data_IF_824017079536
#
_entry.id   IF_824017079536
#
_cell.length_a   1.000
_cell.length_b   1.000
_cell.length_c   1.000
_cell.angle_alpha   90.00
_cell.angle_beta   90.00
_cell.angle_gamma   90.00
#
_symmetry.space_group_name_H-M   'P 1'
#
loop_
_entity.id
_entity.type
_entity.pdbx_description
1 polymer ?
#
# COMPACT_ATOMS: atom_id res chain seq x y z
N UNK A 1 -1.83 26.89 -11.01
CA UNK A 1 -2.04 25.26 -10.35
C UNK A 1 -1.02 25.30 -9.26
N UNK A 2 -1.96 24.84 -8.07
CA UNK A 2 -1.46 24.20 -6.93
C UNK A 2 -0.55 22.41 -6.86
N UNK A 3 0.68 21.70 -6.78
CA UNK A 3 0.88 20.96 -7.13
C UNK A 3 -0.31 20.22 -6.06
N UNK A 4 -0.53 19.15 -6.83
CA UNK A 4 -1.54 18.11 -5.09
C UNK A 4 -0.46 16.78 -4.72
N UNK A 5 -0.44 16.97 -3.80
CA UNK A 5 0.45 15.86 -2.90
C UNK A 5 -0.35 14.59 -3.21
N UNK A 6 0.90 13.53 -4.13
CA UNK A 6 0.40 12.42 -4.46
C UNK A 6 1.62 11.43 -3.30
N UNK A 7 0.90 10.57 -2.39
CA UNK A 7 1.12 9.35 -2.05
C UNK A 7 1.37 8.01 -2.51
N UNK A 8 2.22 6.73 -2.25
CA UNK A 8 1.37 5.84 -2.82
C UNK A 8 2.08 4.70 -1.40
N UNK A 9 1.50 4.00 -1.57
CA UNK A 9 1.56 2.89 -0.61
C UNK A 9 2.14 1.29 -1.96
N UNK A 10 3.11 0.74 -1.34
CA UNK A 10 3.80 -0.27 -2.33
C UNK A 10 4.13 -1.55 -1.34
N UNK A 11 3.75 -2.98 -1.98
CA UNK A 11 4.49 -4.02 -1.44
C UNK A 11 5.23 -5.10 -2.64
N UNK A 12 6.17 -5.28 -2.18
CA UNK A 12 7.47 -6.21 -2.97
C UNK A 12 7.13 -7.91 -2.54
N UNK A 13 6.80 -8.49 -3.83
CA UNK A 13 7.78 -9.95 -3.49
C UNK A 13 8.94 -9.89 -4.48
N UNK A 14 8.91 -11.79 -4.39
CA UNK A 14 10.24 -12.35 -5.17
C UNK A 14 10.35 -11.88 -6.53
N UNK A 15 8.86 -11.85 -7.22
CA UNK A 15 8.51 -11.39 -8.45
C UNK A 15 7.56 -10.28 -9.08
N UNK A 16 7.00 -10.29 -8.33
CA UNK A 16 5.80 -9.14 -8.36
C UNK A 16 5.95 -7.86 -7.33
N UNK A 17 5.62 -6.75 -8.32
CA UNK A 17 5.58 -5.43 -7.56
C UNK A 17 3.82 -5.22 -7.15
N UNK A 18 3.48 -4.74 -6.41
CA UNK A 18 1.91 -4.17 -5.82
C UNK A 18 2.12 -2.81 -5.75
N UNK A 19 1.08 -1.86 -6.04
CA UNK A 19 1.13 -0.34 -5.62
C UNK A 19 -0.45 0.23 -5.64
N UNK A 20 -0.35 0.78 -4.81
CA UNK A 20 -2.03 2.21 -5.20
C UNK A 20 -1.33 3.77 -4.80
N UNK A 21 -1.93 4.19 -5.52
CA UNK A 21 -1.69 6.10 -5.78
C UNK A 21 -2.32 6.37 -5.01
N UNK A 22 -2.30 7.39 -3.97
CA UNK A 22 -3.60 8.07 -3.11
C UNK A 22 -2.89 9.65 -3.29
N UNK A 23 -4.46 10.04 -3.81
CA UNK A 23 -4.55 12.00 -3.25
C UNK A 23 -4.24 12.15 -2.20
N UNK A 24 -3.19 13.43 -1.98
CA UNK A 24 -3.43 13.45 -0.46
C UNK A 24 -2.13 12.29 0.22
N UNK A 25 -2.47 12.69 1.81
CA UNK A 25 -1.55 11.78 2.50
C UNK A 25 -2.84 10.55 2.99
N UNK A 26 -1.82 9.33 3.04
CA UNK A 26 -2.13 8.64 3.38
C UNK A 26 -2.71 7.87 4.46
N UNK A 27 -4.18 7.32 4.62
CA UNK A 27 -4.81 7.58 5.64
C UNK A 27 -4.89 5.71 6.32
N UNK A 28 -5.40 5.03 7.23
CA UNK A 28 -5.55 4.02 7.87
C UNK A 28 -6.13 3.39 6.93
N UNK A 29 -7.69 3.88 6.22
CA UNK A 29 -8.71 3.26 5.76
C UNK A 29 -7.48 2.78 4.47
N UNK A 30 -6.79 3.63 3.79
CA UNK A 30 -6.02 3.00 2.34
C UNK A 30 -5.11 2.00 2.93
N UNK A 31 -4.27 1.93 3.79
CA UNK A 31 -3.97 0.85 4.01
C UNK A 31 -4.48 -0.34 4.26
N UNK A 32 -5.22 -0.44 4.87
CA UNK A 32 -6.61 -1.69 5.58
C UNK A 32 -6.99 -1.93 3.88
N UNK A 33 -7.63 -1.33 3.40
CA UNK A 33 -7.88 -1.59 2.08
C UNK A 33 -6.80 -2.43 0.78
N UNK A 34 -5.63 -2.05 0.72
CA UNK A 34 -4.61 -2.16 0.13
C UNK A 34 -3.89 -3.73 0.30
N UNK A 35 -4.18 -3.61 1.70
CA UNK A 35 -3.68 -5.08 2.26
C UNK A 35 -4.45 -6.15 2.68
N UNK A 36 -6.39 -5.77 2.20
CA UNK A 36 -7.10 -6.30 1.82
C UNK A 36 -6.98 -7.39 0.78
N UNK A 37 -6.51 -6.17 -0.56
CA UNK A 37 -6.49 -6.58 -1.73
C UNK A 37 -5.39 -7.72 -1.99
N UNK A 38 -4.07 -6.97 -1.39
CA UNK A 38 -2.98 -8.20 -1.18
C UNK A 38 -3.19 -9.26 -0.55
N UNK A 39 -4.23 -9.77 0.11
CA UNK A 39 -4.22 -10.79 1.14
C UNK A 39 -5.52 -11.69 0.09
N UNK A 40 -6.19 -11.40 -0.68
CA UNK A 40 -6.95 -11.91 -1.66
C UNK A 40 -6.57 -11.99 -2.99
N UNK A 41 -5.53 -11.32 -3.37
CA UNK A 41 -4.71 -12.02 -4.35
C UNK A 41 -3.90 -12.65 -4.35
N UNK A 42 -3.05 -12.62 -3.21
CA UNK A 42 -1.73 -13.43 -2.50
C UNK A 42 -2.50 -14.26 -1.46
N UNK A 43 -2.81 -15.51 -1.97
CA UNK A 43 -3.30 -16.43 -0.75
C UNK A 43 -1.68 -16.80 0.37
N UNK A 44 -1.33 -16.53 0.26
CA UNK A 44 0.30 -16.62 1.12
C UNK A 44 0.29 -15.60 2.20
N UNK A 45 0.84 -15.67 3.52
CA UNK A 45 1.47 -15.08 4.34
C UNK A 45 2.34 -13.73 3.62
N UNK A 46 1.92 -12.73 4.45
CA UNK A 46 2.23 -11.60 4.19
C UNK A 46 3.44 -10.91 5.18
N UNK A 47 4.27 -10.66 5.18
CA UNK A 47 5.12 -10.30 6.33
C UNK A 47 5.35 -8.39 6.30
N UNK A 48 4.48 -7.75 7.15
CA UNK A 48 4.36 -6.36 7.13
C UNK A 48 6.04 -6.05 8.42
N UNK A 49 6.55 -5.39 7.70
CA UNK A 49 7.43 -4.13 8.55
C UNK A 49 7.25 -2.97 8.49
N UNK A 50 7.05 -2.48 9.89
CA UNK A 50 6.54 -0.98 9.87
C UNK A 50 7.27 -0.36 10.92
N UNK A 51 8.05 0.50 10.77
CA UNK A 51 9.35 1.63 11.70
C UNK A 51 8.11 2.13 12.32
N UNK A 52 6.85 2.34 13.05
CA UNK A 52 6.08 2.94 13.80
C UNK A 52 6.42 4.33 14.00
N UNK A 53 6.78 4.67 12.99
CA UNK A 53 6.40 6.31 12.59
C UNK A 53 5.28 7.08 12.23
#
# INVERSE_FOLDING_TARGET
MSWKKLSVIGAISKKDFYFQIITGSVKSQDLIYFLNILLKENRKKILIVWDNL
#
